data_IF_346911102713
#
_entry.id   IF_346911102713
#
_cell.length_a   1.000
_cell.length_b   1.000
_cell.length_c   1.000
_cell.angle_alpha   90.00
_cell.angle_beta   90.00
_cell.angle_gamma   90.00
#
_symmetry.space_group_name_H-M   'P 1'
#
loop_
_entity.id
_entity.type
_entity.pdbx_description
1 polymer ?
#
# COMPACT_ATOMS: atom_id res chain seq x y z
N UNK A 1 -17.70 52.31 -46.38
CA UNK A 1 -19.07 52.69 -46.87
C UNK A 1 -19.96 51.22 -46.95
N UNK A 2 -20.95 51.24 -46.72
CA UNK A 2 -22.26 50.43 -46.50
C UNK A 2 -22.19 48.78 -45.71
N UNK A 3 -22.92 48.72 -45.22
CA UNK A 3 -23.87 47.96 -45.15
C UNK A 3 -24.78 47.17 -46.02
N UNK A 4 -24.95 46.19 -45.77
CA UNK A 4 -26.06 45.19 -45.15
C UNK A 4 -26.32 43.63 -45.29
N UNK A 5 -26.19 42.80 -44.62
CA UNK A 5 -27.90 41.85 -44.21
C UNK A 5 -27.16 40.50 -43.20
N UNK A 6 -28.08 40.06 -42.82
CA UNK A 6 -28.41 39.17 -41.63
C UNK A 6 -28.92 38.04 -41.79
N UNK A 7 -28.26 37.27 -41.49
CA UNK A 7 -29.05 34.96 -41.24
C UNK A 7 -28.81 34.90 -39.53
N UNK A 8 -29.78 34.86 -39.31
CA UNK A 8 -30.22 34.13 -37.96
C UNK A 8 -29.22 32.59 -37.31
N UNK A 9 -29.47 32.29 -36.11
CA UNK A 9 -29.81 31.55 -35.60
C UNK A 9 -29.56 31.21 -34.14
N UNK A 10 -30.44 31.05 -32.51
CA UNK A 10 -31.13 30.55 -31.61
C UNK A 10 -29.60 30.71 -30.35
N UNK A 11 -30.29 30.94 -29.71
CA UNK A 11 -29.42 31.37 -28.19
C UNK A 11 -29.66 29.87 -27.76
N UNK A 12 -29.16 28.73 -26.86
CA UNK A 12 -29.41 27.96 -26.23
C UNK A 12 -30.14 28.22 -24.79
N UNK A 13 -31.05 27.59 -23.88
CA UNK A 13 -31.73 28.23 -22.71
C UNK A 13 -30.85 27.35 -21.91
N UNK A 14 -30.59 27.95 -21.21
CA UNK A 14 -29.21 27.33 -19.99
C UNK A 14 -30.23 27.14 -18.90
N UNK A 15 -30.81 25.53 -18.89
CA UNK A 15 -31.40 24.91 -17.46
C UNK A 15 -30.87 25.19 -16.21
N UNK A 16 -31.16 26.06 -15.61
CA UNK A 16 -30.28 26.01 -13.69
C UNK A 16 -30.92 24.77 -12.87
N UNK A 17 -30.13 24.32 -12.22
CA UNK A 17 -30.52 23.28 -11.37
C UNK A 17 -31.42 23.79 -10.11
N UNK A 18 -31.60 24.66 -9.65
CA UNK A 18 -32.66 24.89 -8.83
C UNK A 18 -33.88 25.06 -8.71
N UNK A 19 -34.68 23.92 -9.92
CA UNK A 19 -36.28 24.26 -9.91
C UNK A 19 -36.59 22.77 -9.51
N UNK A 20 -35.81 21.93 -9.43
CA UNK A 20 -35.94 20.25 -8.94
C UNK A 20 -36.80 19.71 -7.84
N UNK A 21 -36.89 21.26 -7.06
CA UNK A 21 -37.30 20.40 -5.35
C UNK A 21 -38.77 21.36 -5.01
N UNK A 22 -39.72 21.76 -5.89
CA UNK A 22 -40.48 22.26 -5.54
C UNK A 22 -42.21 21.87 -6.78
N UNK A 23 -42.90 20.50 -6.24
CA UNK A 23 -43.58 19.70 -6.80
C UNK A 23 -44.02 18.84 -5.66
N UNK A 24 -44.54 19.05 -4.48
CA UNK A 24 -45.53 18.78 -3.46
C UNK A 24 -46.77 19.19 -4.00
N UNK A 25 -48.06 18.91 -3.39
CA UNK A 25 -49.49 18.40 -3.40
C UNK A 25 -49.85 19.19 -4.86
N UNK A 26 -51.30 18.05 -5.15
CA UNK A 26 -52.52 17.81 -4.37
C UNK A 26 -52.71 17.16 -5.10
N UNK A 27 -54.11 15.91 -4.69
CA UNK A 27 -55.45 15.51 -4.13
C UNK A 27 -55.98 15.31 -5.85
N UNK A 28 -56.99 14.05 -5.56
CA UNK A 28 -58.42 13.99 -6.11
C UNK A 28 -58.87 12.38 -5.15
N UNK A 29 -59.97 12.82 -4.76
CA UNK A 29 -61.17 11.88 -4.30
C UNK A 29 -62.00 11.48 -4.84
N UNK A 30 -62.08 9.81 -4.60
CA UNK A 30 -63.85 9.49 -5.51
C UNK A 30 -63.25 8.10 -4.87
N UNK A 31 -65.20 7.76 -4.18
CA UNK A 31 -65.57 6.57 -3.74
C UNK A 31 -66.17 5.57 -4.49
N UNK A 32 -65.91 4.38 -3.90
CA UNK A 32 -66.85 3.19 -4.90
C UNK A 32 -66.12 1.86 -4.81
N UNK A 33 -66.32 1.08 -3.76
CA UNK A 33 -66.36 -0.56 -3.34
C UNK A 33 -65.40 -1.24 -4.43
N UNK A 34 -64.83 -2.54 -3.62
CA UNK A 34 -64.94 -3.87 -3.92
C UNK A 34 -62.97 -4.02 -3.81
N UNK A 35 -62.59 -4.31 -2.86
CA UNK A 35 -61.69 -5.85 -2.77
C UNK A 35 -60.91 -6.18 -4.10
N UNK A 36 -59.22 -5.55 -3.71
CA UNK A 36 -58.31 -7.06 -3.80
C UNK A 36 -57.18 -6.17 -3.51
N UNK A 37 -56.49 -6.38 -2.34
CA UNK A 37 -55.40 -5.65 -2.60
C UNK A 37 -54.31 -6.88 -3.10
N UNK A 38 -53.79 -6.81 -4.24
CA UNK A 38 -52.61 -8.00 -4.20
C UNK A 38 -51.64 -7.12 -3.74
N UNK A 39 -51.07 -7.51 -2.65
CA UNK A 39 -49.93 -7.69 -2.04
C UNK A 39 -48.20 -7.86 -3.02
N UNK A 40 -48.51 -7.58 -4.07
CA UNK A 40 -46.95 -7.87 -4.92
C UNK A 40 -45.88 -8.00 -4.03
N UNK A 41 -45.89 -9.35 -2.97
CA UNK A 41 -44.51 -9.21 -1.95
C UNK A 41 -43.46 -9.67 -3.54
N UNK A 42 -42.68 -8.81 -3.96
CA UNK A 42 -41.45 -9.00 -4.55
C UNK A 42 -40.51 -9.59 -3.71
N UNK A 43 -40.56 -10.85 -3.04
CA UNK A 43 -39.76 -11.25 -2.26
C UNK A 43 -38.78 -12.76 -2.78
N UNK A 44 -38.10 -12.12 -4.19
CA UNK A 44 -37.22 -12.78 -4.22
C UNK A 44 -36.26 -12.36 -5.51
N UNK A 45 -35.75 -11.12 -4.72
CA UNK A 45 -34.19 -10.85 -4.93
C UNK A 45 -33.30 -11.34 -4.26
N UNK A 46 -32.61 -12.28 -5.17
CA UNK A 46 -31.37 -13.22 -4.80
C UNK A 46 -30.52 -11.74 -3.99
N UNK A 47 -29.99 -11.88 -2.38
CA UNK A 47 -29.46 -10.80 -1.68
C UNK A 47 -27.56 -10.30 -2.54
N UNK A 48 -28.28 -9.06 -3.38
CA UNK A 48 -26.86 -9.03 -3.83
C UNK A 48 -25.62 -9.29 -2.84
N UNK A 49 -24.99 -9.54 -2.97
CA UNK A 49 -23.65 -9.92 -2.34
C UNK A 49 -23.27 -8.60 -3.10
N UNK A 50 -22.75 -7.50 -1.80
CA UNK A 50 -22.47 -6.17 -1.76
C UNK A 50 -20.65 -6.58 -2.59
N UNK A 51 -20.90 -6.19 -3.77
CA UNK A 51 -20.11 -6.18 -4.56
C UNK A 51 -18.59 -5.08 -4.34
N UNK A 52 -18.01 -5.19 -3.12
CA UNK A 52 -16.79 -4.53 -3.32
C UNK A 52 -17.33 -3.37 -2.65
N UNK A 53 -17.55 -2.76 -1.63
CA UNK A 53 -17.77 -1.45 -1.03
C UNK A 53 -16.47 -1.09 -0.30
N UNK A 54 -15.71 -0.09 -0.04
CA UNK A 54 -14.41 0.22 0.34
C UNK A 54 -14.27 -0.88 1.41
N UNK A 55 -13.59 -1.40 1.64
CA UNK A 55 -13.75 -1.90 2.81
C UNK A 55 -12.78 -1.50 4.12
N UNK A 56 -13.15 -1.27 5.44
CA UNK A 56 -13.14 0.05 6.17
C UNK A 56 -11.28 -0.56 6.80
N UNK A 57 -10.50 0.35 7.00
CA UNK A 57 -8.91 -0.32 6.84
C UNK A 57 -8.92 -1.24 8.07
N UNK A 58 -8.47 -1.89 8.51
CA UNK A 58 -8.24 -3.18 9.14
C UNK A 58 -8.14 -2.25 10.50
N UNK A 59 -8.64 -2.44 12.00
CA UNK A 59 -7.89 -2.05 13.36
C UNK A 59 -6.87 -3.67 13.40
N UNK A 60 -6.65 -4.34 12.31
CA UNK A 60 -5.39 -5.12 12.88
C UNK A 60 -4.33 -5.24 12.98
N UNK A 61 -3.87 -5.67 14.06
CA UNK A 61 -2.17 -5.44 13.78
C UNK A 61 -1.58 -6.56 13.82
N UNK A 62 -0.58 -6.73 13.11
CA UNK A 62 0.64 -8.17 12.46
C UNK A 62 1.82 -7.90 13.33
N UNK A 63 2.09 -9.47 14.51
CA UNK A 63 3.05 -9.37 15.02
C UNK A 63 4.42 -8.70 14.60
N UNK A 64 5.16 -8.16 15.00
CA UNK A 64 6.23 -7.27 14.17
C UNK A 64 7.72 -8.47 14.36
N UNK A 65 7.63 -8.67 15.88
CA UNK A 65 8.44 -9.72 16.29
C UNK A 65 7.78 -11.14 15.92
N UNK A 66 9.05 -12.01 15.45
CA UNK A 66 9.30 -13.33 14.73
C UNK A 66 10.29 -14.18 14.55
N UNK A 67 10.33 -15.30 14.39
CA UNK A 67 11.21 -16.12 13.89
C UNK A 67 11.87 -15.54 12.23
N UNK A 68 10.42 -15.13 11.85
CA UNK A 68 10.63 -14.69 10.19
C UNK A 68 9.91 -13.29 10.05
N UNK A 69 10.35 -12.71 9.28
CA UNK A 69 9.36 -10.95 9.27
C UNK A 69 8.09 -11.41 8.66
N UNK A 70 7.46 -10.53 9.41
CA UNK A 70 5.63 -10.13 8.46
C UNK A 70 5.70 -9.87 7.45
N UNK A 71 5.15 -10.02 6.49
CA UNK A 71 4.80 -9.43 5.19
C UNK A 71 5.31 -10.56 3.62
N UNK A 72 5.54 -11.50 4.53
CA UNK A 72 6.19 -12.88 3.68
C UNK A 72 4.97 -13.60 3.38
N UNK A 73 4.58 -14.56 4.65
CA UNK A 73 3.24 -15.56 4.88
C UNK A 73 2.68 -14.79 5.16
N UNK A 74 2.33 -13.57 5.69
CA UNK A 74 1.40 -12.76 6.22
C UNK A 74 -0.32 -12.70 5.01
N UNK A 75 -0.93 -12.69 5.52
CA UNK A 75 -2.39 -12.39 4.89
C UNK A 75 -2.04 -11.19 3.55
N UNK A 76 -1.75 -11.67 2.61
CA UNK A 76 -1.66 -10.34 1.46
C UNK A 76 -2.56 -9.05 1.80
N UNK A 77 -2.38 -7.59 2.22
CA UNK A 77 -2.72 -6.81 2.18
C UNK A 77 -2.75 -5.77 1.06
N UNK A 78 -3.68 -5.27 0.85
CA UNK A 78 -4.23 -4.70 -0.34
C UNK A 78 -3.78 -3.52 -0.75
N UNK A 79 -2.55 -2.59 -0.07
CA UNK A 79 -1.57 -1.78 -0.43
C UNK A 79 -0.47 -2.07 -0.33
N UNK A 80 0.26 -1.48 -0.96
CA UNK A 80 1.90 -1.39 -0.92
C UNK A 80 2.52 -0.32 -1.42
N UNK A 81 3.58 0.36 -0.83
CA UNK A 81 4.76 0.92 -0.52
C UNK A 81 6.03 0.18 -0.63
N UNK A 82 6.45 0.26 -1.93
CA UNK A 82 7.80 -0.43 -1.60
C UNK A 82 8.65 0.88 -1.57
N UNK A 83 10.41 0.39 -1.33
CA UNK A 83 11.40 1.36 -1.79
C UNK A 83 12.65 0.82 -1.42
N UNK A 84 13.25 1.37 -2.17
CA UNK A 84 14.77 0.86 -2.50
C UNK A 84 15.60 1.91 -1.58
N UNK A 85 16.81 1.93 -1.33
CA UNK A 85 17.15 2.59 -0.54
C UNK A 85 19.01 2.82 -0.83
N UNK A 86 19.83 3.46 -1.15
CA UNK A 86 20.96 3.59 -1.29
C UNK A 86 21.86 4.14 0.47
N UNK A 87 22.71 3.61 0.39
CA UNK A 87 23.50 3.78 1.21
C UNK A 87 24.57 4.79 0.91
N UNK A 88 24.74 5.63 1.67
CA UNK A 88 25.82 6.87 0.83
C UNK A 88 26.50 6.88 2.53
N UNK A 89 26.57 6.51 3.31
CA UNK A 89 27.86 6.38 4.42
C UNK A 89 28.76 5.19 4.05
N UNK A 90 29.84 5.90 4.45
CA UNK A 90 30.85 4.45 4.43
C UNK A 90 31.36 3.72 5.88
N UNK A 91 30.41 4.47 6.81
CA UNK A 91 30.65 4.39 8.11
C UNK A 91 29.89 3.12 8.87
N UNK A 92 30.14 2.11 8.78
CA UNK A 92 29.41 0.54 9.25
C UNK A 92 28.63 1.00 10.20
N UNK A 93 29.57 1.83 11.17
CA UNK A 93 28.64 1.95 13.18
C UNK A 93 27.05 2.81 12.50
N UNK A 94 27.20 3.84 11.54
CA UNK A 94 25.98 4.59 11.30
C UNK A 94 25.07 3.66 10.51
N UNK A 95 25.45 2.90 9.94
CA UNK A 95 24.56 1.77 9.06
C UNK A 95 23.69 0.75 10.09
N UNK A 96 24.62 0.40 11.06
CA UNK A 96 23.96 -0.49 12.46
C UNK A 96 23.21 0.71 13.10
N UNK A 97 23.33 1.66 13.48
CA UNK A 97 22.60 2.65 13.84
C UNK A 97 21.12 2.72 13.27
N UNK A 98 21.60 2.77 12.04
CA UNK A 98 20.14 3.29 11.30
C UNK A 98 19.41 1.86 11.39
N UNK A 99 19.81 1.03 10.97
CA UNK A 99 18.90 -0.23 11.08
C UNK A 99 18.12 -0.81 12.64
N UNK A 100 19.31 0.00 13.65
CA UNK A 100 18.33 -0.10 14.97
C UNK A 100 16.84 0.40 15.02
N UNK A 101 17.48 2.06 14.77
CA UNK A 101 16.37 3.02 14.69
C UNK A 101 15.03 2.75 13.70
N UNK A 102 15.67 1.75 12.55
CA UNK A 102 14.33 2.01 11.83
C UNK A 102 13.71 0.44 12.06
N UNK A 103 14.51 -0.52 13.31
CA UNK A 103 14.12 -1.62 14.31
C UNK A 103 12.58 -0.91 14.93
N UNK A 104 12.99 -0.08 15.85
CA UNK A 104 12.03 0.71 16.62
C UNK A 104 11.16 1.56 16.28
N UNK A 105 11.26 1.74 14.85
CA UNK A 105 10.68 2.80 14.60
C UNK A 105 9.41 1.92 13.98
N UNK A 106 10.18 0.58 13.33
CA UNK A 106 8.98 -0.24 12.75
C UNK A 106 8.12 -1.03 13.53
N UNK A 107 8.49 -1.25 14.77
CA UNK A 107 7.81 -1.65 15.81
C UNK A 107 6.67 -0.97 16.96
N UNK A 108 6.97 0.20 16.21
CA UNK A 108 5.77 1.50 16.89
C UNK A 108 5.06 1.52 16.06
N UNK A 109 5.08 1.60 14.59
CA UNK A 109 4.28 1.74 13.48
C UNK A 109 3.63 0.63 12.93
N UNK A 110 4.11 -0.32 13.32
CA UNK A 110 3.06 -1.65 12.60
C UNK A 110 1.92 -1.86 13.94
N UNK A 111 2.12 -1.11 15.09
CA UNK A 111 1.11 -1.10 16.14
C UNK A 111 0.11 0.32 15.84
N UNK A 112 0.27 0.92 14.86
CA UNK A 112 -0.54 2.52 14.96
C UNK A 112 -0.01 3.15 15.88
N UNK A 113 1.02 3.10 16.85
CA UNK A 113 1.73 3.99 17.31
C UNK A 113 2.83 4.93 16.77
N UNK A 114 2.42 6.29 17.10
CA UNK A 114 3.67 7.20 16.40
C UNK A 114 5.45 6.37 16.62
N UNK A 115 5.84 7.63 15.95
CA UNK A 115 7.50 7.09 16.35
C UNK A 115 7.89 8.02 17.26
N UNK A 116 8.67 7.72 18.01
CA UNK A 116 9.71 8.31 18.96
C UNK A 116 8.73 8.72 20.28
N UNK A 117 9.31 9.41 21.27
CA UNK A 117 8.93 9.89 22.56
C UNK A 117 7.65 10.69 23.03
N UNK A 118 7.86 11.96 21.60
CA UNK A 118 6.84 12.75 21.71
C UNK A 118 6.15 12.70 20.51
N UNK A 119 6.08 12.09 19.89
CA UNK A 119 5.88 12.07 18.34
C UNK A 119 5.48 12.98 17.16
N UNK A 120 4.12 13.62 16.70
CA UNK A 120 4.17 14.20 16.18
C UNK A 120 3.67 15.52 16.62
N UNK A 121 3.12 15.92 17.69
CA UNK A 121 2.56 17.03 18.52
C UNK A 121 3.39 17.19 20.12
N UNK A 122 3.94 15.93 20.60
CA UNK A 122 4.10 16.51 22.11
C UNK A 122 5.36 16.65 22.37
N UNK A 123 6.44 17.06 21.14
CA UNK A 123 7.45 17.87 20.83
C UNK A 123 7.57 19.22 21.47
N UNK A 124 8.97 19.49 21.52
CA UNK A 124 9.49 20.92 21.39
C UNK A 124 8.69 22.08 20.53
N UNK A 125 8.29 22.94 20.52
CA UNK A 125 7.98 24.40 19.14
C UNK A 125 8.83 24.29 18.56
N UNK A 126 10.25 24.35 19.11
CA UNK A 126 11.58 24.81 18.02
C UNK A 126 11.65 23.27 17.85
N UNK A 127 11.83 22.50 17.93
CA UNK A 127 12.43 21.30 17.25
C UNK A 127 11.47 20.52 16.15
N UNK A 128 12.00 20.20 15.07
CA UNK A 128 11.32 19.16 14.05
C UNK A 128 10.36 18.11 14.96
N UNK A 129 8.86 17.20 14.55
CA UNK A 129 8.23 16.53 14.94
C UNK A 129 9.25 15.11 14.78
N UNK A 130 8.98 14.01 16.15
CA UNK A 130 9.65 12.39 15.59
C UNK A 130 8.97 12.08 14.47
N UNK A 131 7.98 12.29 14.73
CA UNK A 131 6.65 11.78 13.45
C UNK A 131 5.99 12.49 12.31
N UNK A 132 6.21 12.24 11.24
CA UNK A 132 5.71 13.15 10.27
C UNK A 132 3.91 13.48 10.51
N UNK A 133 3.36 12.61 11.34
CA UNK A 133 1.75 12.87 11.67
C UNK A 133 0.71 12.54 10.53
N UNK A 134 1.25 12.68 9.35
CA UNK A 134 0.06 12.17 8.49
C UNK A 134 -0.42 10.89 8.56
N UNK A 135 -0.46 9.86 9.79
CA UNK A 135 -1.13 8.46 10.47
C UNK A 135 -1.53 8.92 11.35
N UNK A 136 -1.54 10.17 11.67
CA UNK A 136 -2.69 10.91 13.00
C UNK A 136 -4.00 9.96 12.86
N UNK A 137 -4.96 9.10 14.09
CA UNK A 137 -6.05 9.01 13.95
C UNK A 137 -6.54 8.07 12.66
N UNK A 138 -5.43 7.31 12.19
CA UNK A 138 -5.61 5.81 11.53
C UNK A 138 -5.32 4.91 12.17
N UNK A 139 -5.95 3.50 11.57
CA UNK A 139 -6.18 2.11 12.79
C UNK A 139 -4.14 1.87 12.07
N UNK A 140 -4.07 0.96 13.24
CA UNK A 140 -2.68 0.02 12.28
C UNK A 140 -2.63 -0.26 11.19
N UNK A 141 -3.66 -0.86 10.05
CA UNK A 141 -3.93 -1.15 8.88
C UNK A 141 -3.42 -2.74 8.72
N UNK A 142 -3.09 -3.00 9.63
CA UNK A 142 -2.45 -4.51 9.16
C UNK A 142 -0.92 -4.00 8.45
N UNK A 143 -0.28 -3.71 8.83
CA UNK A 143 0.91 -2.99 8.47
C UNK A 143 1.95 -3.72 9.28
N UNK A 144 2.84 -3.84 7.83
CA UNK A 144 3.57 -4.54 7.66
C UNK A 144 4.54 -4.18 7.53
N UNK A 145 6.23 -4.40 7.90
CA UNK A 145 7.45 -3.99 7.93
C UNK A 145 8.52 -4.66 7.04
N UNK A 146 9.18 -5.49 6.12
CA UNK A 146 9.82 -6.29 5.74
C UNK A 146 10.94 -5.33 4.76
N UNK A 147 12.59 -5.37 6.05
CA UNK A 147 13.28 -5.40 5.41
C UNK A 147 14.07 -6.34 4.42
N UNK A 148 14.82 -5.86 3.58
CA UNK A 148 15.96 -6.22 2.62
C UNK A 148 17.71 -6.06 2.22
N UNK A 149 18.02 -6.80 1.79
CA UNK A 149 19.94 -6.49 1.41
C UNK A 149 19.77 -6.60 0.44
N UNK A 150 20.27 -5.96 -0.84
CA UNK A 150 20.70 -5.56 -2.09
C UNK A 150 22.62 -6.17 -2.03
N UNK A 151 22.73 -6.92 -3.21
CA UNK A 151 24.01 -7.26 -3.44
C UNK A 151 25.06 -5.91 -2.82
N UNK A 152 24.51 -5.06 -3.85
CA UNK A 152 25.74 -3.79 -3.54
C UNK A 152 26.04 -3.30 -2.18
N UNK A 153 25.45 -3.49 -1.13
CA UNK A 153 25.39 -3.74 0.31
C UNK A 153 26.61 -4.42 0.73
N UNK A 154 26.66 -5.51 0.61
CA UNK A 154 27.98 -6.35 0.33
C UNK A 154 28.98 -6.39 0.16
N UNK A 155 29.30 -6.01 -1.33
CA UNK A 155 30.18 -5.20 -2.04
C UNK A 155 29.77 -4.69 -3.44
N UNK A 156 30.28 -3.31 -3.68
CA UNK A 156 29.59 -2.83 -4.88
C UNK A 156 30.07 -3.20 -6.34
N UNK A 157 29.60 -3.34 -7.41
CA UNK A 157 29.84 -3.91 -8.66
C UNK A 157 31.77 -3.62 -9.07
N UNK A 158 31.99 -2.56 -8.70
CA UNK A 158 33.79 -2.19 -8.47
C UNK A 158 34.56 -3.06 -8.02
N UNK A 159 33.78 -3.78 -6.72
CA UNK A 159 34.31 -4.65 -5.65
C UNK A 159 34.82 -4.05 -4.44
N UNK A 160 34.12 -2.83 -4.29
CA UNK A 160 34.43 -2.07 -2.98
C UNK A 160 33.78 -2.71 -1.51
N UNK A 161 34.11 -3.30 -0.69
CA UNK A 161 33.60 -3.52 0.68
C UNK A 161 33.56 -2.54 1.70
N UNK A 162 32.43 -1.57 1.48
CA UNK A 162 32.72 -0.31 2.26
C UNK A 162 32.46 -0.73 3.61
N UNK A 163 31.70 -1.94 4.41
CA UNK A 163 31.42 -2.30 5.41
C UNK A 163 31.99 -3.77 5.94
N UNK A 164 33.16 -4.17 5.17
CA UNK A 164 33.96 -5.40 5.58
C UNK A 164 32.62 -6.74 5.64
N UNK A 165 31.87 -6.75 4.49
CA UNK A 165 30.45 -7.59 4.36
C UNK A 165 30.79 -8.73 3.73
N UNK A 166 31.57 -8.14 2.83
CA UNK A 166 31.48 -9.02 1.45
C UNK A 166 31.51 -10.61 1.67
N UNK A 167 32.31 -11.15 2.32
CA UNK A 167 32.33 -12.87 3.11
C UNK A 167 30.96 -13.30 3.94
N UNK A 168 30.62 -12.15 4.05
CA UNK A 168 28.24 -12.31 4.24
C UNK A 168 27.48 -12.30 3.55
N UNK A 169 27.77 -12.20 1.76
CA UNK A 169 27.37 -12.27 1.19
C UNK A 169 26.77 -13.67 0.98
N UNK A 170 25.31 -13.83 1.01
CA UNK A 170 24.35 -15.43 0.56
C UNK A 170 24.61 -15.18 -0.99
N UNK A 171 25.30 -16.59 -0.92
CA UNK A 171 25.15 -17.23 -2.10
C UNK A 171 24.27 -17.40 -3.48
N UNK A 172 23.04 -17.76 -2.99
CA UNK A 172 21.84 -17.16 -3.62
C UNK A 172 21.66 -15.65 -4.37
N UNK A 173 22.09 -15.02 -3.54
CA UNK A 173 22.37 -13.23 -3.71
C UNK A 173 23.01 -12.89 -5.40
N UNK A 174 22.73 -12.90 -5.94
CA UNK A 174 23.78 -13.64 -7.48
C UNK A 174 23.07 -12.23 -8.53
N UNK A 175 23.53 -11.74 -9.25
CA UNK A 175 23.38 -10.63 -10.21
C UNK A 175 22.23 -11.62 -11.13
N UNK A 176 20.94 -11.01 -11.17
CA UNK A 176 20.21 -11.56 -12.57
C UNK A 176 21.00 -11.86 -13.63
N UNK A 177 20.78 -12.99 -14.81
CA UNK A 177 21.14 -13.00 -15.78
C UNK A 177 19.66 -11.83 -16.72
N UNK A 178 20.75 -11.49 -17.37
CA UNK A 178 19.67 -10.97 -19.03
C UNK A 178 18.45 -11.86 -19.70
N UNK A 179 17.19 -11.71 -19.62
CA UNK A 179 16.64 -12.23 -20.21
C UNK A 179 15.95 -11.77 -21.52
N UNK A 180 15.31 -12.36 -22.22
CA UNK A 180 14.68 -12.33 -23.86
C UNK A 180 13.55 -11.08 -23.10
N UNK A 181 13.38 -9.85 -23.88
CA UNK A 181 12.09 -8.62 -23.71
C UNK A 181 12.25 -7.92 -22.20
N UNK A 182 13.87 -8.02 -21.58
CA UNK A 182 13.94 -6.97 -20.70
C UNK A 182 14.37 -5.94 -21.21
N UNK A 183 13.31 -5.23 -20.72
CA UNK A 183 13.93 -3.08 -21.20
C UNK A 183 14.04 -2.69 -19.09
N UNK A 184 15.27 -3.14 -18.80
CA UNK A 184 15.45 -2.86 -17.57
C UNK A 184 15.50 -0.98 -17.10
N UNK A 185 14.92 -0.17 -16.53
CA UNK A 185 15.59 1.15 -16.41
C UNK A 185 16.40 0.92 -15.32
N UNK A 186 17.69 1.48 -15.54
CA UNK A 186 18.57 1.07 -14.34
C UNK A 186 18.25 2.25 -12.59
N UNK A 187 17.74 3.20 -13.30
CA UNK A 187 17.13 4.46 -12.20
C UNK A 187 16.15 4.18 -10.85
N UNK A 188 15.57 2.30 -11.83
CA UNK A 188 14.34 2.16 -10.86
C UNK A 188 14.71 0.44 -10.65
N UNK A 189 15.92 0.03 -10.71
CA UNK A 189 16.17 -1.25 -10.47
C UNK A 189 17.06 -1.27 -9.20
N UNK A 190 17.71 -2.02 -8.67
CA UNK A 190 18.86 -2.53 -7.53
C UNK A 190 18.59 -1.66 -6.26
N UNK A 191 19.07 -1.48 -5.73
CA UNK A 191 19.73 -0.59 -4.17
C UNK A 191 19.98 -1.35 -3.59
N UNK A 192 20.67 -0.95 -2.24
CA UNK A 192 21.45 -1.13 -1.14
C UNK A 192 20.64 -2.35 -0.40
N UNK A 193 19.68 -1.25 -0.04
CA UNK A 193 18.45 -1.60 1.17
C UNK A 193 17.32 -1.61 0.81
N UNK A 194 16.29 -2.71 0.90
CA UNK A 194 14.94 -2.08 0.19
C UNK A 194 13.87 -2.70 1.91
N UNK A 195 12.88 -1.96 1.66
CA UNK A 195 11.20 -1.86 2.36
C UNK A 195 9.93 -1.80 1.59
N UNK A 196 9.46 -3.33 2.13
CA UNK A 196 8.14 -3.38 1.48
C UNK A 196 7.23 -2.89 3.04
N UNK A 197 6.81 -2.04 2.67
CA UNK A 197 5.45 -1.46 3.52
C UNK A 197 3.94 -1.84 2.98
N UNK A 198 3.28 -3.11 3.25
CA UNK A 198 2.03 -3.78 2.68
C UNK A 198 1.44 -3.10 4.25
N UNK A 199 -0.12 -2.91 3.64
CA UNK A 199 -1.31 -2.27 4.44
C UNK A 199 -2.70 -2.59 4.11
N UNK A 200 -4.26 -2.21 4.95
CA UNK A 200 -4.86 -1.96 4.59
C UNK A 200 -5.26 -0.67 3.75
N UNK A 201 -4.50 0.19 4.43
CA UNK A 201 -4.73 1.57 4.02
C UNK A 201 -3.40 2.41 3.48
N UNK A 202 -3.42 2.78 2.58
CA UNK A 202 -1.96 3.30 1.46
C UNK A 202 -1.38 4.54 2.12
N UNK A 203 -2.52 4.89 2.79
CA UNK A 203 -1.73 6.73 3.78
C UNK A 203 -1.01 5.69 5.16
N UNK A 204 -1.05 4.22 5.46
CA UNK A 204 -0.50 4.30 6.70
C UNK A 204 0.80 3.70 5.51
N UNK A 205 0.73 2.71 4.65
CA UNK A 205 2.14 2.40 4.47
C UNK A 205 2.82 3.51 3.94
N UNK A 206 2.36 4.60 3.17
CA UNK A 206 2.89 5.82 2.88
C UNK A 206 4.09 6.05 4.20
N UNK A 207 3.51 6.17 5.18
CA UNK A 207 3.79 7.50 6.16
C UNK A 207 4.80 6.45 7.43
N UNK A 208 4.93 5.15 6.94
CA UNK A 208 5.57 4.42 7.25
C UNK A 208 7.22 4.15 6.65
N UNK A 209 7.10 4.34 5.35
CA UNK A 209 8.17 4.31 4.50
C UNK A 209 9.06 6.00 4.68
N UNK A 210 7.88 6.62 5.19
CA UNK A 210 8.47 8.68 4.69
C UNK A 210 9.30 8.62 5.99
N UNK A 211 8.89 8.11 6.97
CA UNK A 211 8.99 7.90 8.33
C UNK A 211 10.54 7.35 8.64
N UNK A 212 10.94 6.09 7.91
CA UNK A 212 11.84 5.66 7.52
C UNK A 212 13.07 6.40 6.71
N UNK A 213 12.78 6.67 5.26
CA UNK A 213 13.39 7.79 4.93
C UNK A 213 14.00 8.80 5.51
N UNK A 214 12.97 9.53 6.67
CA UNK A 214 13.55 10.85 7.52
C UNK A 214 14.63 10.51 8.83
N UNK A 215 14.28 9.13 9.22
CA UNK A 215 15.15 8.50 10.35
C UNK A 215 16.55 8.38 9.37
N UNK A 216 16.56 8.07 8.40
CA UNK A 216 17.92 7.59 7.39
C UNK A 216 18.57 8.73 7.12
N UNK A 217 17.90 10.01 6.88
CA UNK A 217 18.60 10.85 6.23
C UNK A 217 20.47 11.27 6.75
N UNK A 218 21.34 11.37 5.78
CA UNK A 218 22.32 11.72 5.75
C UNK A 218 23.26 10.43 5.63
N UNK A 219 22.14 8.80 6.24
CA UNK A 219 23.10 7.57 6.19
C UNK A 219 22.33 6.91 4.95
N UNK A 220 21.30 6.81 4.28
CA UNK A 220 20.91 6.44 3.45
C UNK A 220 20.24 7.56 2.42
N UNK A 221 20.11 7.51 0.98
CA UNK A 221 19.32 8.25 0.20
C UNK A 221 17.62 7.42 -0.38
N UNK A 222 16.44 7.29 -0.47
CA UNK A 222 15.80 6.85 -1.36
C UNK A 222 16.48 6.87 -2.89
N UNK A 223 16.31 5.57 -3.45
CA UNK A 223 16.93 5.30 -4.85
C UNK A 223 15.59 5.04 -5.50
N UNK A 224 15.00 4.17 -5.51
CA UNK A 224 13.41 4.23 -5.85
C UNK A 224 12.16 3.97 -5.09
N UNK A 225 11.00 4.47 -5.56
CA UNK A 225 9.71 4.04 -4.60
C UNK A 225 8.92 3.22 -5.98
N UNK A 226 8.09 2.24 -5.39
CA UNK A 226 6.55 1.87 -6.28
C UNK A 226 5.68 2.07 -5.09
N UNK A 227 4.04 2.51 -5.88
CA UNK A 227 3.17 1.69 -5.44
C UNK A 227 2.31 0.92 -6.03
N UNK A 228 1.78 -0.28 -4.89
CA UNK A 228 0.81 -0.76 -5.54
C UNK A 228 -0.42 -0.40 -4.84
N UNK A 229 -1.38 -0.61 -5.59
CA UNK A 229 -3.02 -0.08 -5.19
C UNK A 229 -3.82 -1.26 -5.37
N UNK A 230 -2.99 -2.82 -5.57
CA UNK A 230 -4.23 -3.82 -5.15
C UNK A 230 -3.08 -5.23 -5.20
N UNK A 231 -3.81 -5.65 -4.25
CA UNK A 231 -3.10 -7.51 -3.83
C UNK A 231 -3.03 -8.28 -5.59
N UNK A 232 -2.30 -8.71 -6.21
CA UNK A 232 -2.20 -10.06 -7.08
C UNK A 232 -1.72 -10.96 -6.67
N UNK A 233 -2.15 -10.90 -5.21
CA UNK A 233 -1.49 -12.16 -4.66
C UNK A 233 -2.45 -13.00 -3.41
N UNK A 234 -2.11 -14.16 -3.22
CA UNK A 234 -2.99 -14.79 -2.01
C UNK A 234 -1.66 -15.82 -1.06
N UNK A 235 -1.76 -15.17 -0.03
CA UNK A 235 -0.90 -16.10 0.59
C UNK A 235 -1.57 -17.27 2.07
N UNK A 236 -2.53 -16.76 2.10
CA UNK A 236 -3.56 -18.31 2.61
C UNK A 236 -4.52 -18.18 2.23
N UNK A 237 -4.94 -19.58 2.42
CA UNK A 237 -6.10 -20.42 2.63
C UNK A 237 -7.89 -19.21 2.69
N UNK A 238 -7.53 -18.99 3.25
CA UNK A 238 -9.10 -17.74 3.91
C UNK A 238 -9.12 -16.84 2.80
N UNK A 239 -7.89 -16.39 1.61
CA UNK A 239 -8.45 -15.31 1.23
C UNK A 239 -8.85 -15.96 -0.44
N UNK A 240 -9.60 -14.95 -0.69
CA UNK A 240 -9.95 -14.99 -2.18
C UNK A 240 -8.86 -14.85 -3.25
N UNK A 241 -8.42 -15.62 -3.95
CA UNK A 241 -7.62 -14.83 -5.19
C UNK A 241 -8.02 -13.87 -6.09
N UNK A 242 -7.15 -12.92 -5.92
CA UNK A 242 -7.98 -11.37 -6.45
C UNK A 242 -7.40 -11.20 -8.12
N UNK A 243 -7.45 -10.11 -8.33
CA UNK A 243 -7.56 -10.23 -10.12
C UNK A 243 -5.97 -9.13 -10.62
N UNK A 244 -5.49 -9.60 -11.37
CA UNK A 244 -4.40 -8.76 -12.02
C UNK A 244 -5.08 -7.93 -13.09
N UNK A 245 -4.15 -6.63 -13.33
CA UNK A 245 -4.59 -5.71 -14.21
C UNK A 245 -5.35 -6.35 -15.35
N UNK A 246 -4.92 -7.44 -16.53
CA UNK A 246 -5.37 -8.08 -17.22
C UNK A 246 -6.58 -9.18 -17.06
N UNK A 247 -6.74 -8.75 -15.76
CA UNK A 247 -8.46 -9.26 -15.37
C UNK A 247 -8.34 -10.52 -14.88
N UNK A 248 -6.88 -11.37 -14.87
CA UNK A 248 -6.71 -13.02 -14.51
C UNK A 248 -7.00 -12.88 -12.97
N UNK A 249 -7.26 -14.02 -12.66
CA UNK A 249 -7.14 -14.51 -10.86
C UNK A 249 -5.42 -14.74 -10.55
N UNK A 250 -4.81 -14.43 -9.63
CA UNK A 250 -3.36 -14.44 -9.79
C UNK A 250 -3.14 -15.01 -8.48
N UNK A 251 -2.27 -15.74 -8.47
CA UNK A 251 -2.00 -16.98 -6.72
C UNK A 251 -2.99 -17.39 -6.62
N UNK A 252 -3.47 -18.49 -7.59
CA UNK A 252 -4.39 -19.50 -7.70
C UNK A 252 -3.19 -20.69 -6.62
N UNK A 253 -2.32 -21.05 -7.19
CA UNK A 253 -0.94 -22.37 -7.17
C UNK A 253 0.10 -21.36 -6.36
N UNK A 254 -0.21 -20.29 -5.19
CA UNK A 254 0.71 -19.91 -4.43
C UNK A 254 1.27 -20.84 -3.29
N UNK A 255 2.42 -20.93 -2.51
CA UNK A 255 2.25 -21.42 -1.34
C UNK A 255 1.64 -20.71 -0.37
N UNK A 256 1.00 -21.77 0.59
CA UNK A 256 0.58 -20.89 1.41
C UNK A 256 1.23 -20.57 2.68
N UNK A 257 0.32 -20.09 3.95
CA UNK A 257 1.09 -19.95 5.04
C UNK A 257 0.77 -20.89 6.06
N UNK A 258 -0.15 -22.15 5.93
CA UNK A 258 -0.31 -23.17 6.28
C UNK A 258 0.06 -24.37 5.84
N UNK A 259 1.03 -24.17 4.79
CA UNK A 259 1.79 -25.28 3.96
C UNK A 259 3.25 -25.18 4.69
N UNK A 260 3.37 -25.42 6.14
CA UNK A 260 4.70 -25.49 7.11
C UNK A 260 5.59 -26.24 5.93
N UNK A 261 5.76 -27.63 5.76
CA UNK A 261 7.08 -28.15 5.37
C UNK A 261 7.13 -27.88 3.82
N UNK A 262 6.07 -27.08 3.15
CA UNK A 262 6.61 -26.63 2.12
C UNK A 262 7.03 -24.93 1.93
N UNK A 263 6.67 -24.28 2.83
CA UNK A 263 7.54 -23.13 3.40
C UNK A 263 8.37 -23.27 3.59
N UNK A 264 9.03 -24.12 4.50
CA UNK A 264 10.50 -24.81 5.05
C UNK A 264 11.55 -24.85 4.33
N UNK A 265 10.68 -25.91 3.08
CA UNK A 265 11.51 -26.26 1.98
C UNK A 265 12.04 -25.36 0.76
N UNK A 266 10.74 -24.43 0.60
CA UNK A 266 11.15 -23.59 -0.79
C UNK A 266 11.14 -22.26 -0.83
N UNK A 267 10.74 -21.83 0.46
CA UNK A 267 11.24 -20.31 1.68
C UNK A 267 11.83 -19.85 2.02
N UNK A 268 12.07 -20.49 3.46
CA UNK A 268 13.34 -20.15 4.21
C UNK A 268 14.26 -20.63 3.90
N UNK A 269 15.24 -19.89 4.00
CA UNK A 269 16.69 -20.06 4.46
C UNK A 269 17.02 -21.48 5.32
N UNK A 270 17.20 -22.82 5.36
CA UNK A 270 17.76 -23.53 6.54
C UNK A 270 19.05 -23.72 6.86
#
# INVERSE_FOLDING_TARGET
MNESDAAAASTPTRVSRRGLLASGASALVGAGVAATVAQVTSDDQPPVRDAGGPATPSSSVVPFYGAHQAGIVTPAQDRLYFAAFDVITDDRSRLVSLLQRWTDAAAALTVGAEHGTYGATGGSYDAPPEDTGEALGLPPASLTLTFGFGASLFQRADGTDRFGLAGRRPPGLIELPTFPGDSIDPAISDGDLCVQACADDPQVAFHAIRNLARIGFGTVSLRWSQLGFGRTSSTSTAQQTPRNLFGFKDGTANLMAEEAEALDRHLWVG
#
